data_IF_748045799691
#
_entry.id   IF_748045799691
#
_cell.length_a   1.000
_cell.length_b   1.000
_cell.length_c   1.000
_cell.angle_alpha   90.00
_cell.angle_beta   90.00
_cell.angle_gamma   90.00
#
_symmetry.space_group_name_H-M   'P 1'
#
loop_
_entity.id
_entity.type
_entity.pdbx_description
1 polymer ?
#
# COMPACT_ATOMS: atom_id res chain seq x y z
N UNK A 1 12.31 -12.71 -25.91
CA UNK A 1 12.53 -13.13 -24.26
C UNK A 1 11.47 -13.83 -24.17
N UNK A 2 11.08 -15.10 -23.36
CA UNK A 2 9.68 -15.58 -23.34
C UNK A 2 9.27 -15.36 -21.75
N UNK A 3 8.14 -15.02 -21.76
CA UNK A 3 7.38 -14.50 -20.34
C UNK A 3 7.75 -15.71 -19.02
N UNK A 4 7.81 -15.86 -18.32
CA UNK A 4 7.69 -16.66 -16.94
C UNK A 4 6.80 -15.82 -16.35
N UNK A 5 5.78 -16.34 -15.52
CA UNK A 5 4.49 -16.21 -14.78
C UNK A 5 5.44 -15.94 -13.22
N UNK A 6 5.02 -15.01 -12.76
CA UNK A 6 5.09 -15.19 -11.02
C UNK A 6 4.42 -16.18 -10.56
N UNK A 7 4.76 -17.48 -10.58
CA UNK A 7 3.64 -18.52 -9.64
C UNK A 7 2.98 -18.24 -8.28
N UNK A 8 3.66 -17.80 -7.43
CA UNK A 8 3.70 -17.09 -5.99
C UNK A 8 2.34 -15.76 -6.21
N UNK A 9 2.74 -14.98 -7.19
CA UNK A 9 1.68 -13.76 -7.54
C UNK A 9 0.50 -14.47 -7.67
N UNK A 10 0.59 -15.30 -8.77
CA UNK A 10 -0.72 -16.09 -9.20
C UNK A 10 -1.76 -16.76 -8.08
N UNK A 11 -0.78 -17.58 -7.37
CA UNK A 11 -1.51 -18.35 -6.28
C UNK A 11 -1.94 -17.18 -5.51
N UNK A 12 -1.36 -15.98 -4.65
CA UNK A 12 -1.88 -14.99 -3.58
C UNK A 12 -3.05 -14.08 -4.14
N UNK A 13 -3.39 -14.23 -5.94
CA UNK A 13 -4.50 -13.18 -6.06
C UNK A 13 -5.47 -13.93 -6.04
N UNK A 14 -5.09 -15.48 -5.90
CA UNK A 14 -6.65 -16.66 -5.93
C UNK A 14 -6.88 -16.64 -4.94
N UNK A 15 -6.28 -16.42 -4.26
CA UNK A 15 -7.10 -17.12 -2.62
C UNK A 15 -6.59 -16.18 -1.51
N UNK A 16 -5.90 -14.91 -1.70
CA UNK A 16 -6.07 -13.89 -0.55
C UNK A 16 -7.25 -13.55 0.12
N UNK A 17 -8.14 -13.48 -1.49
CA UNK A 17 -9.08 -12.65 -0.25
C UNK A 17 -10.92 -14.05 0.11
N UNK A 18 -10.07 -15.20 -0.60
CA UNK A 18 -11.34 -16.20 -0.54
C UNK A 18 -11.15 -17.07 0.79
N UNK A 19 -9.97 -16.64 1.58
CA UNK A 19 -9.98 -17.50 2.85
C UNK A 19 -10.36 -17.03 4.35
N UNK A 20 -10.61 -17.59 4.97
CA UNK A 20 -10.73 -17.30 6.39
C UNK A 20 -9.58 -16.55 7.23
N UNK A 21 -8.53 -17.10 6.89
CA UNK A 21 -7.50 -16.94 7.98
C UNK A 21 -6.09 -16.86 6.75
N UNK A 22 -5.77 -16.07 6.50
CA UNK A 22 -4.52 -15.77 5.50
C UNK A 22 -2.97 -15.71 6.17
N UNK A 23 -2.41 -17.20 6.10
CA UNK A 23 -1.34 -17.40 7.00
C UNK A 23 0.14 -17.09 5.53
N UNK A 24 -0.10 -16.96 4.70
CA UNK A 24 0.60 -16.51 3.76
C UNK A 24 1.35 -15.12 3.54
N UNK A 25 0.99 -14.17 3.91
CA UNK A 25 1.27 -12.50 3.93
C UNK A 25 2.17 -11.97 4.93
N UNK A 26 2.69 -11.01 4.51
CA UNK A 26 3.90 -10.58 5.09
C UNK A 26 3.81 -10.37 6.84
N UNK A 27 2.79 -10.84 7.79
CA UNK A 27 2.62 -10.28 8.96
C UNK A 27 2.42 -8.96 9.22
N UNK A 28 2.35 -7.87 7.68
CA UNK A 28 2.80 -6.87 8.32
C UNK A 28 1.17 -6.07 7.65
N UNK A 29 0.60 -5.48 9.16
CA UNK A 29 -0.82 -4.40 8.73
C UNK A 29 -0.76 -3.48 8.37
N UNK A 30 -1.47 -3.37 7.32
CA UNK A 30 -1.74 -1.55 7.20
C UNK A 30 -1.84 -0.93 7.23
N UNK A 31 -1.53 0.61 8.16
CA UNK A 31 -1.86 1.52 8.81
C UNK A 31 -2.72 2.50 7.86
N UNK A 32 -4.37 3.02 8.67
CA UNK A 32 -4.30 4.31 7.89
C UNK A 32 -3.89 5.02 8.27
N UNK A 33 -4.24 5.99 7.00
CA UNK A 33 -4.05 7.61 7.09
C UNK A 33 -4.24 8.45 8.62
N UNK A 34 -4.89 7.94 9.29
CA UNK A 34 -5.48 8.54 10.73
C UNK A 34 -4.37 7.91 11.81
N UNK A 35 -3.86 6.65 11.48
CA UNK A 35 -2.97 5.89 12.63
C UNK A 35 -1.56 6.45 11.94
N UNK A 36 -1.37 6.55 11.02
CA UNK A 36 -0.10 7.33 10.49
C UNK A 36 -0.06 8.75 11.04
N UNK A 37 -1.15 9.53 11.06
CA UNK A 37 -0.79 10.80 11.15
C UNK A 37 -0.60 10.92 12.61
N UNK A 38 -1.46 10.31 13.74
CA UNK A 38 -1.63 10.24 15.12
C UNK A 38 -0.55 9.90 15.69
N UNK A 39 0.59 8.65 15.08
CA UNK A 39 2.08 8.70 15.36
C UNK A 39 2.82 9.29 15.06
N UNK A 40 2.61 10.41 14.02
CA UNK A 40 3.44 11.66 13.70
C UNK A 40 2.77 13.21 14.16
N UNK A 41 2.03 13.33 15.34
CA UNK A 41 1.15 13.53 15.30
C UNK A 41 0.94 15.34 14.66
N UNK A 42 0.56 14.53 13.55
CA UNK A 42 0.11 15.96 12.50
C UNK A 42 -1.14 15.45 12.18
N UNK A 43 -1.78 16.89 11.33
CA UNK A 43 -3.41 17.10 10.88
C UNK A 43 -3.45 16.12 9.54
N UNK A 44 -4.66 16.12 8.71
CA UNK A 44 -5.36 15.69 7.71
C UNK A 44 -5.15 16.83 7.36
N UNK A 45 -5.63 18.28 7.52
CA UNK A 45 -6.04 19.11 6.71
C UNK A 45 -5.32 19.42 5.87
N UNK A 46 -4.01 19.14 6.02
CA UNK A 46 -2.94 19.85 4.93
C UNK A 46 -3.26 19.38 3.66
N UNK A 47 -3.79 17.60 4.11
CA UNK A 47 -4.05 16.79 3.06
C UNK A 47 -4.85 17.00 2.17
N UNK A 48 -5.81 17.56 2.58
CA UNK A 48 -7.16 17.86 1.64
C UNK A 48 -7.15 19.07 1.24
N UNK A 49 -6.26 19.68 1.07
CA UNK A 49 -5.97 21.32 -0.13
C UNK A 49 -4.84 20.38 -0.77
N UNK A 50 -4.35 19.37 -0.80
CA UNK A 50 -3.26 19.13 -2.24
C UNK A 50 -4.08 19.15 -3.58
N UNK A 51 -3.59 19.33 -4.55
CA UNK A 51 -3.95 19.23 -5.90
C UNK A 51 -3.63 17.62 -6.35
N UNK A 52 -4.95 17.18 -6.62
CA UNK A 52 -4.74 15.96 -7.07
C UNK A 52 -4.26 15.98 -8.47
N UNK A 53 -2.93 15.53 -8.77
CA UNK A 53 -1.88 15.69 -10.21
C UNK A 53 -0.53 15.07 -10.01
N UNK A 54 0.42 15.05 -10.93
CA UNK A 54 1.45 14.35 -11.16
C UNK A 54 2.74 14.96 -10.57
N UNK A 55 2.71 14.47 -9.16
CA UNK A 55 4.19 14.92 -8.45
C UNK A 55 5.17 14.49 -8.88
N UNK A 56 6.62 14.65 -8.62
CA UNK A 56 7.82 14.64 -8.87
C UNK A 56 7.43 12.76 -8.80
N UNK A 57 8.06 12.08 -10.26
CA UNK A 57 7.75 10.95 -10.00
C UNK A 57 9.13 10.10 -9.38
N UNK A 58 10.20 10.53 -9.23
CA UNK A 58 11.57 10.53 -8.58
C UNK A 58 11.56 10.21 -7.35
N UNK A 59 10.29 11.01 -6.38
CA UNK A 59 9.90 11.18 -5.12
C UNK A 59 10.42 12.83 -4.89
N UNK A 60 9.60 13.45 -4.09
CA UNK A 60 9.64 14.96 -4.07
C UNK A 60 11.21 15.08 -3.45
N UNK A 61 12.20 16.18 -3.96
CA UNK A 61 13.26 16.76 -2.87
C UNK A 61 12.65 17.30 -1.54
N UNK A 62 13.36 17.21 -0.58
CA UNK A 62 13.28 17.74 0.74
C UNK A 62 13.72 19.57 0.46
#
# INVERSE_FOLDING_TARGET
>A
MRFVPFELERWQSTWENRVRFNLSESGVHPLTIQELLGLAGASAVPLLEIRLGYSQSNGTDL
#
